data_IF_604998509713
#
_entry.id   IF_604998509713
#
_cell.length_a   1.000
_cell.length_b   1.000
_cell.length_c   1.000
_cell.angle_alpha   90.00
_cell.angle_beta   90.00
_cell.angle_gamma   90.00
#
_symmetry.space_group_name_H-M   'P 1'
#
loop_
_entity.id
_entity.type
_entity.pdbx_description
1 polymer ?
#
# COMPACT_ATOMS: atom_id res chain seq x y z
N UNK A 1 3.35 -23.22 3.06
CA UNK A 1 4.92 -23.01 3.40
C UNK A 1 5.25 -21.88 3.33
N UNK A 2 6.41 -21.26 4.01
CA UNK A 2 6.36 -19.80 3.15
C UNK A 2 7.11 -20.15 2.01
N UNK A 3 7.06 -19.22 1.44
CA UNK A 3 7.64 -18.93 0.04
C UNK A 3 9.47 -19.00 0.21
N UNK A 4 10.27 -19.74 -1.01
CA UNK A 4 11.53 -19.28 -0.62
C UNK A 4 11.69 -18.50 -1.85
N UNK A 5 12.54 -17.65 -1.18
CA UNK A 5 13.19 -16.34 -2.16
C UNK A 5 14.76 -16.45 -2.21
N UNK A 6 14.68 -16.27 -3.73
CA UNK A 6 16.01 -16.21 -4.37
C UNK A 6 16.56 -15.09 -4.88
N UNK A 7 17.57 -14.51 -4.17
CA UNK A 7 18.44 -12.96 -5.14
C UNK A 7 19.20 -13.71 -6.14
N UNK A 8 19.31 -12.69 -7.30
CA UNK A 8 20.39 -12.44 -8.14
C UNK A 8 21.44 -11.93 -7.56
N UNK A 9 22.39 -12.68 -6.79
CA UNK A 9 23.70 -11.96 -6.49
C UNK A 9 24.48 -11.18 -7.50
N UNK A 10 24.61 -11.78 -8.66
CA UNK A 10 25.19 -11.27 -9.53
C UNK A 10 24.79 -10.12 -10.33
N UNK A 11 23.32 -9.98 -10.41
CA UNK A 11 22.06 -8.51 -10.87
C UNK A 11 22.12 -7.48 -9.59
N UNK A 12 22.46 -8.16 -8.59
CA UNK A 12 22.66 -7.20 -7.58
C UNK A 12 24.01 -6.54 -7.44
N UNK A 13 24.97 -7.51 -7.26
CA UNK A 13 26.53 -6.56 -7.50
C UNK A 13 26.69 -5.13 -7.85
N UNK A 14 26.05 -5.54 -9.12
CA UNK A 14 25.88 -4.30 -10.05
C UNK A 14 24.52 -3.19 -10.29
N UNK A 15 24.16 -3.44 -8.91
CA UNK A 15 22.84 -2.40 -8.54
C UNK A 15 23.52 -1.41 -7.80
N UNK A 16 23.05 -0.01 -8.85
CA UNK A 16 23.23 1.23 -8.34
C UNK A 16 22.36 1.89 -7.82
N UNK A 17 22.81 3.28 -6.98
CA UNK A 17 21.56 3.83 -5.90
C UNK A 17 20.50 4.25 -7.36
N UNK A 18 21.25 5.66 -7.80
CA UNK A 18 20.82 6.20 -8.54
C UNK A 18 20.13 5.66 -10.24
N UNK A 19 18.98 6.03 -10.70
CA UNK A 19 19.22 5.82 -11.82
C UNK A 19 18.60 7.17 -12.99
N UNK A 20 19.32 7.87 -13.21
CA UNK A 20 18.99 9.27 -13.92
C UNK A 20 18.31 9.80 -13.08
N UNK A 21 17.13 11.03 -13.80
CA UNK A 21 16.06 11.44 -13.72
C UNK A 21 14.51 10.65 -13.80
N UNK A 22 14.58 9.68 -12.46
CA UNK A 22 13.05 8.60 -12.04
C UNK A 22 12.46 10.09 -11.44
N UNK A 23 10.87 9.72 -11.85
CA UNK A 23 9.96 10.70 -10.99
C UNK A 23 9.12 10.09 -9.94
N UNK A 24 9.56 8.41 -9.72
CA UNK A 24 8.26 7.58 -9.19
C UNK A 24 9.71 7.69 -7.57
N UNK A 25 8.98 7.73 -6.86
CA UNK A 25 9.36 7.38 -5.04
C UNK A 25 9.81 6.63 -4.72
N UNK A 26 9.43 4.99 -5.15
CA UNK A 26 10.13 3.54 -5.47
C UNK A 26 11.28 3.72 -6.11
N UNK A 27 11.47 4.54 -7.11
CA UNK A 27 13.00 4.36 -7.74
C UNK A 27 13.64 5.22 -7.73
N UNK A 28 13.66 5.87 -6.10
CA UNK A 28 14.79 6.76 -5.86
C UNK A 28 15.40 5.76 -4.40
N UNK A 29 16.83 6.53 -4.00
CA UNK A 29 17.39 5.72 -3.17
C UNK A 29 17.00 6.33 -2.34
N UNK A 30 16.72 5.16 -1.55
CA UNK A 30 16.48 5.35 0.14
C UNK A 30 17.78 5.68 1.31
N UNK A 31 17.57 7.30 1.68
CA UNK A 31 18.82 7.46 2.72
C UNK A 31 18.21 6.33 4.26
N UNK A 32 19.32 5.25 4.46
CA UNK A 32 18.70 4.74 5.54
C UNK A 32 20.26 5.21 6.79
N UNK A 33 19.47 5.77 8.19
CA UNK A 33 20.49 5.91 9.15
C UNK A 33 20.38 4.62 10.20
N UNK A 34 21.39 3.73 10.76
CA UNK A 34 20.97 2.68 11.21
C UNK A 34 22.20 3.11 13.08
N UNK A 35 21.31 3.24 14.16
CA UNK A 35 22.34 3.64 15.09
C UNK A 35 23.23 2.29 15.34
N UNK A 36 23.79 2.18 15.08
CA UNK A 36 24.80 0.82 14.94
C UNK A 36 25.99 0.88 16.40
N UNK A 37 25.66 0.47 17.32
CA UNK A 37 26.71 0.84 18.22
C UNK A 37 27.48 2.05 18.53
N UNK A 38 26.52 3.11 18.63
CA UNK A 38 26.54 4.55 18.84
C UNK A 38 27.25 5.43 17.87
N UNK A 39 27.34 4.13 16.54
CA UNK A 39 27.72 5.78 15.73
C UNK A 39 27.08 5.60 14.50
N UNK A 40 26.39 6.85 14.00
CA UNK A 40 25.69 7.01 13.22
C UNK A 40 26.00 6.15 11.66
N UNK A 41 25.34 4.94 11.18
CA UNK A 41 25.73 4.67 9.91
C UNK A 41 24.74 5.26 8.91
N UNK A 42 25.15 6.05 7.92
CA UNK A 42 24.00 6.56 7.12
C UNK A 42 24.57 5.86 5.52
N UNK A 43 23.45 4.82 5.23
CA UNK A 43 23.88 4.69 3.81
C UNK A 43 23.03 4.90 2.88
N UNK A 44 23.24 4.61 1.47
CA UNK A 44 21.99 5.12 0.68
C UNK A 44 21.79 3.76 -0.55
N UNK A 45 20.50 3.09 0.19
CA UNK A 45 20.09 2.17 -0.47
C UNK A 45 19.71 2.07 -1.70
N UNK A 46 19.46 0.79 -2.74
CA UNK A 46 18.78 1.07 -3.95
C UNK A 46 17.47 1.28 -3.76
N UNK A 47 17.00 2.36 -4.44
CA UNK A 47 15.22 2.04 -4.36
C UNK A 47 14.64 1.01 -4.82
N UNK A 48 13.49 0.60 -3.85
CA UNK A 48 13.00 -0.75 -3.88
C UNK A 48 12.20 -0.90 -4.79
N UNK A 49 11.98 -0.39 -5.75
CA UNK A 49 11.17 -0.90 -7.03
C UNK A 49 12.71 -1.38 -7.94
N UNK A 50 13.82 -1.34 -7.68
CA UNK A 50 15.44 -1.76 -8.24
C UNK A 50 15.43 -3.27 -8.05
N UNK A 51 15.56 -2.90 -6.26
CA UNK A 51 15.49 -4.46 -5.55
C UNK A 51 14.48 -5.49 -5.66
N UNK A 52 13.08 -4.78 -6.11
CA UNK A 52 12.05 -6.12 -6.37
C UNK A 52 12.47 -6.49 -8.02
N UNK A 53 12.76 -6.37 -8.94
CA UNK A 53 13.37 -6.70 -10.21
C UNK A 53 14.07 -7.83 -9.83
N UNK A 54 14.80 -8.16 -8.73
CA UNK A 54 15.81 -9.16 -8.25
C UNK A 54 15.42 -9.99 -7.75
N UNK A 55 14.01 -10.18 -7.05
CA UNK A 55 13.55 -10.97 -6.19
C UNK A 55 12.92 -11.93 -6.91
N UNK A 56 12.94 -13.43 -6.99
CA UNK A 56 12.43 -14.30 -7.92
C UNK A 56 12.12 -15.23 -6.71
N UNK A 57 10.25 -15.95 -6.55
CA UNK A 57 9.97 -16.60 -5.97
C UNK A 57 10.31 -18.11 -6.14
N UNK A 58 10.90 -19.17 -5.81
CA UNK A 58 11.21 -20.28 -6.66
C UNK A 58 9.65 -21.32 -6.56
N UNK A 59 9.93 -21.64 -7.66
CA UNK A 59 8.89 -23.21 -7.68
C UNK A 59 7.82 -22.82 -7.78
N UNK A 60 7.31 -21.16 -8.15
CA UNK A 60 5.89 -20.51 -8.06
C UNK A 60 5.32 -19.77 -9.09
N UNK A 61 4.18 -19.63 -9.89
CA UNK A 61 4.28 -18.15 -10.61
C UNK A 61 3.44 -17.54 -9.34
N UNK A 62 3.71 -16.10 -9.67
CA UNK A 62 3.55 -15.40 -8.85
C UNK A 62 2.26 -14.39 -9.63
N UNK A 63 1.32 -13.84 -9.01
CA UNK A 63 0.49 -12.62 -9.57
C UNK A 63 0.22 -11.76 -8.57
N UNK A 64 -0.70 -10.43 -9.18
CA UNK A 64 -0.81 -9.48 -8.23
C UNK A 64 -2.44 -9.63 -8.26
N UNK A 65 -3.28 -9.39 -7.00
CA UNK A 65 -4.59 -9.10 -7.16
C UNK A 65 -4.80 -7.97 -6.20
N UNK A 66 -4.74 -6.70 -6.58
CA UNK A 66 -4.75 -5.58 -5.70
C UNK A 66 -3.28 -5.38 -4.84
N UNK A 67 -3.35 -5.49 -3.87
CA UNK A 67 -2.00 -5.39 -3.33
C UNK A 67 -1.69 -7.05 -2.38
N UNK A 68 -2.37 -7.95 -2.56
CA UNK A 68 -2.40 -9.32 -2.72
C UNK A 68 -1.34 -9.95 -3.87
N UNK A 69 -0.31 -10.43 -2.72
CA UNK A 69 0.59 -11.53 -3.75
C UNK A 69 -0.34 -12.81 -3.98
N UNK A 70 -0.67 -13.54 -5.32
CA UNK A 70 -1.25 -14.80 -5.54
C UNK A 70 -0.27 -15.54 -6.01
N UNK A 71 0.06 -17.13 -5.10
CA UNK A 71 0.81 -17.82 -5.95
C UNK A 71 0.07 -19.22 -6.91
N UNK A 72 1.25 -20.01 -7.24
CA UNK A 72 0.26 -21.48 -7.37
C UNK A 72 1.92 -21.91 -7.75
N UNK A 73 2.00 -23.14 -7.69
CA UNK A 73 3.17 -24.03 -8.32
C UNK A 73 3.33 -23.78 -9.85
N UNK A 74 4.84 -23.66 -9.96
CA UNK A 74 5.15 -23.32 -11.50
C UNK A 74 4.02 -23.75 -12.31
N UNK A 75 3.64 -23.55 -13.94
CA UNK A 75 3.07 -24.51 -14.56
C UNK A 75 2.04 -25.50 -14.24
N UNK A 76 1.26 -25.04 -12.47
CA UNK A 76 -0.14 -25.71 -12.53
C UNK A 76 -1.28 -24.93 -13.17
N UNK A 77 -2.23 -25.70 -13.05
CA UNK A 77 -3.47 -24.96 -13.37
C UNK A 77 -3.87 -24.78 -12.16
N UNK A 78 -3.93 -25.01 -11.13
CA UNK A 78 -4.66 -24.28 -10.24
C UNK A 78 -4.60 -22.97 -9.78
N UNK A 79 -5.84 -22.97 -9.11
CA UNK A 79 -6.27 -21.10 -8.51
C UNK A 79 -5.01 -21.07 -8.05
N UNK A 80 -4.67 -19.80 -8.41
CA UNK A 80 -3.90 -19.06 -7.11
C UNK A 80 -4.48 -19.05 -6.09
N UNK A 81 -3.19 -19.07 -4.98
CA UNK A 81 -3.79 -18.60 -3.56
C UNK A 81 -2.86 -17.58 -3.19
N UNK A 82 -3.66 -16.92 -2.38
CA UNK A 82 -2.85 -15.70 -1.17
C UNK A 82 -1.87 -16.08 -0.12
N UNK A 83 -0.53 -14.82 -0.64
CA UNK A 83 0.02 -15.12 0.18
C UNK A 83 0.62 -14.18 1.11
N UNK A 84 1.13 -14.80 2.78
CA UNK A 84 0.99 -13.40 3.64
C UNK A 84 2.35 -13.10 3.34
N UNK A 85 2.18 -11.42 3.26
CA UNK A 85 3.47 -10.41 3.12
C UNK A 85 4.36 -10.35 4.23
N UNK A 86 3.78 -10.93 5.29
CA UNK A 86 4.77 -10.72 6.53
C UNK A 86 5.70 -12.27 6.19
N UNK A 87 5.23 -13.60 6.06
CA UNK A 87 6.48 -14.08 5.80
C UNK A 87 7.17 -14.05 4.46
N UNK A 88 6.60 -13.19 3.44
CA UNK A 88 7.64 -12.85 2.34
C UNK A 88 8.30 -11.96 2.61
N UNK A 89 8.20 -11.00 3.74
CA UNK A 89 8.91 -9.73 4.24
C UNK A 89 10.06 -11.10 5.03
N UNK A 90 9.68 -11.77 5.95
CA UNK A 90 10.85 -12.16 6.95
C UNK A 90 11.40 -13.38 5.29
N UNK A 91 10.99 -13.43 4.93
CA UNK A 91 12.11 -14.22 3.63
C UNK A 91 12.95 -13.66 2.84
N UNK A 92 12.60 -12.71 2.47
CA UNK A 92 13.44 -11.91 1.90
C UNK A 92 14.30 -10.56 2.75
N UNK A 93 14.36 -10.59 4.00
CA UNK A 93 15.15 -10.44 5.16
C UNK A 93 15.95 -11.20 5.21
N UNK A 94 16.09 -12.69 5.56
CA UNK A 94 16.89 -13.70 5.40
C UNK A 94 17.79 -13.72 4.76
N UNK A 95 16.94 -13.73 3.24
CA UNK A 95 18.20 -13.67 2.12
C UNK A 95 18.69 -12.26 1.44
N UNK A 96 18.18 -11.41 2.30
CA UNK A 96 19.14 -9.87 1.86
C UNK A 96 20.21 -10.13 3.03
N UNK A 97 20.21 -11.11 4.29
CA UNK A 97 21.49 -11.40 5.06
C UNK A 97 22.12 -12.07 4.90
N UNK A 98 21.65 -13.11 4.34
CA UNK A 98 23.13 -14.27 3.31
C UNK A 98 23.52 -13.82 2.70
N UNK A 99 23.51 -12.83 1.71
CA UNK A 99 24.39 -12.16 1.19
C UNK A 99 25.79 -12.47 0.99
N UNK A 100 26.12 -12.96 0.34
CA UNK A 100 27.35 -13.31 0.32
C UNK A 100 28.68 -11.59 0.26
N UNK A 101 29.33 -11.23 0.96
CA UNK A 101 30.54 -9.72 0.83
C UNK A 101 31.15 -10.16 -0.12
N UNK A 102 31.24 -8.97 -1.21
CA UNK A 102 31.83 -9.20 -2.31
C UNK A 102 32.54 -7.39 -2.52
N UNK A 103 33.65 -7.38 -2.52
CA UNK A 103 34.84 -6.82 -2.89
C UNK A 103 34.51 -6.03 -4.32
N UNK A 104 34.47 -6.26 -4.52
CA UNK A 104 34.03 -6.04 -6.71
C UNK A 104 32.63 -5.25 -6.86
N UNK A 105 31.31 -5.22 -5.74
CA UNK A 105 30.36 -4.98 -5.99
C UNK A 105 30.54 -3.19 -5.85
N UNK A 106 29.17 -2.77 -6.28
CA UNK A 106 28.96 -1.32 -6.52
C UNK A 106 28.36 -1.24 -5.14
N UNK A 107 28.58 0.48 -4.59
CA UNK A 107 28.93 1.09 -3.02
C UNK A 107 27.04 0.34 -2.67
N UNK A 108 25.82 0.54 -3.46
CA UNK A 108 24.90 0.19 -3.42
C UNK A 108 24.37 -1.06 -2.81
N UNK A 109 25.22 -2.02 -3.34
CA UNK A 109 25.42 -3.63 -2.69
C UNK A 109 26.09 -3.66 -1.21
N UNK A 110 27.10 -3.05 -1.01
CA UNK A 110 27.61 -2.93 0.04
C UNK A 110 26.89 -2.59 1.24
N UNK A 111 26.34 -0.65 0.76
CA UNK A 111 25.48 -0.06 1.54
C UNK A 111 24.17 -1.38 2.20
N UNK A 112 23.22 -1.84 1.13
CA UNK A 112 22.26 -2.95 1.10
C UNK A 112 22.52 -4.11 2.27
N UNK A 113 23.90 -4.58 2.58
CA UNK A 113 24.40 -5.38 2.81
C UNK A 113 24.93 -5.19 4.80
N UNK A 114 25.07 -3.59 4.80
CA UNK A 114 25.76 -3.24 5.75
C UNK A 114 24.15 -3.12 6.58
N UNK A 115 22.93 -2.68 6.19
CA UNK A 115 21.56 -2.20 6.49
C UNK A 115 20.96 -3.68 6.71
N UNK A 116 21.24 -4.89 5.92
CA UNK A 116 20.68 -5.84 6.56
C UNK A 116 21.09 -6.12 7.17
N UNK A 117 22.22 -6.51 7.63
CA UNK A 117 23.11 -7.35 8.98
C UNK A 117 22.78 -6.05 9.93
N UNK A 118 23.04 -4.83 10.59
CA UNK A 118 22.10 -3.87 11.30
C UNK A 118 20.94 -4.29 12.05
N UNK A 119 20.23 -4.71 10.95
CA UNK A 119 18.94 -5.34 11.41
C UNK A 119 17.90 -4.11 12.36
N UNK A 120 17.22 -3.18 11.88
CA UNK A 120 16.71 -2.35 12.79
C UNK A 120 15.11 -1.95 11.98
N UNK A 121 14.09 -1.46 12.71
CA UNK A 121 12.41 -1.15 12.19
C UNK A 121 12.58 -0.69 10.88
N UNK A 122 13.72 0.62 10.71
CA UNK A 122 13.83 0.97 9.59
C UNK A 122 13.78 0.49 8.35
N UNK A 123 14.75 -0.70 8.41
CA UNK A 123 14.99 -2.03 7.39
C UNK A 123 13.82 -2.82 6.87
N UNK A 124 13.22 -2.74 8.15
CA UNK A 124 11.66 -3.39 7.62
C UNK A 124 10.50 -2.64 6.68
N UNK A 125 10.63 -1.70 6.98
CA UNK A 125 10.25 -0.36 6.27
C UNK A 125 10.31 -0.58 4.79
N UNK A 126 11.92 -0.46 5.13
CA UNK A 126 12.36 -0.44 3.83
C UNK A 126 12.28 -2.12 2.73
N UNK A 127 12.27 -3.13 3.17
CA UNK A 127 11.70 -4.50 2.46
C UNK A 127 10.31 -4.36 2.60
N UNK A 128 9.50 -4.06 3.49
CA UNK A 128 8.04 -3.60 2.84
C UNK A 128 7.80 -2.93 1.86
N UNK A 129 8.54 -1.70 1.56
CA UNK A 129 8.78 -0.81 0.28
C UNK A 129 8.96 -1.59 -0.82
N UNK A 130 10.07 -2.34 -0.71
CA UNK A 130 10.53 -3.85 -1.97
C UNK A 130 9.32 -4.78 -2.09
N UNK A 131 8.76 -5.38 -1.42
CA UNK A 131 7.72 -6.48 -1.30
C UNK A 131 6.67 -5.59 -2.21
N UNK A 132 6.01 -4.14 -1.66
CA UNK A 132 4.75 -3.59 -2.55
C UNK A 132 5.32 -3.10 -3.69
N UNK A 133 6.39 -2.55 -4.28
CA UNK A 133 7.14 -2.93 -5.78
C UNK A 133 7.63 -3.23 -6.12
N UNK A 134 7.37 -4.86 -5.81
CA UNK A 134 7.77 -5.78 -6.20
C UNK A 134 6.10 -6.69 -6.98
N UNK A 135 5.52 -6.66 -5.91
CA UNK A 135 3.98 -7.03 -6.09
C UNK A 135 3.30 -6.09 -7.07
N UNK A 136 3.77 -4.82 -7.35
CA UNK A 136 2.87 -3.62 -8.23
C UNK A 136 3.64 -4.28 -9.51
N UNK A 137 4.74 -5.12 -9.61
CA UNK A 137 5.57 -5.22 -10.76
C UNK A 137 4.90 -6.07 -11.90
N UNK A 138 4.33 -7.59 -10.87
CA UNK A 138 3.90 -8.76 -10.89
C UNK A 138 2.70 -8.40 -12.19
N UNK A 139 2.45 -9.41 -13.14
CA UNK A 139 1.18 -9.56 -13.57
C UNK A 139 -0.04 -9.47 -12.74
N UNK A 140 -1.35 -8.94 -13.28
CA UNK A 140 -2.72 -9.52 -12.68
C UNK A 140 -3.36 -10.50 -13.01
N UNK A 141 -3.78 -11.25 -12.04
CA UNK A 141 -4.27 -12.16 -12.18
C UNK A 141 -5.59 -12.64 -13.30
N UNK A 142 -5.20 -13.50 -14.61
CA UNK A 142 -5.81 -13.40 -15.59
C UNK A 142 -7.48 -13.68 -15.33
N UNK A 143 -8.11 -12.81 -15.56
CA UNK A 143 -9.71 -12.87 -15.13
C UNK A 143 -10.61 -14.10 -16.11
N UNK A 144 -10.84 -14.84 -15.21
CA UNK A 144 -11.39 -16.22 -16.17
C UNK A 144 -12.23 -15.56 -16.56
N UNK A 145 -12.50 -16.02 -17.78
CA UNK A 145 -13.00 -15.84 -18.53
C UNK A 145 -14.72 -14.55 -18.53
N UNK A 146 -14.74 -13.18 -18.61
CA UNK A 146 -16.00 -12.22 -18.08
C UNK A 146 -16.98 -12.83 -18.74
N UNK A 147 -18.23 -13.16 -17.98
CA UNK A 147 -19.36 -13.65 -18.51
C UNK A 147 -19.70 -12.51 -19.35
N UNK A 148 -19.58 -12.80 -20.58
CA UNK A 148 -20.69 -12.06 -21.54
C UNK A 148 -21.73 -11.26 -21.15
N UNK A 149 -21.86 -10.07 -20.44
CA UNK A 149 -23.67 -9.49 -20.13
C UNK A 149 -23.96 -9.41 -21.36
N UNK A 150 -25.24 -10.16 -21.46
CA UNK A 150 -25.90 -9.64 -23.02
C UNK A 150 -26.00 -8.46 -23.29
N UNK A 151 -26.05 -8.54 -24.62
CA UNK A 151 -26.41 -6.70 -24.92
C UNK A 151 -27.16 -6.40 -23.96
N UNK A 152 -26.73 -5.15 -23.04
CA UNK A 152 -27.06 -4.20 -22.45
C UNK A 152 -27.28 -2.90 -23.04
N UNK A 153 -28.79 -2.57 -23.31
CA UNK A 153 -29.40 -1.51 -24.34
C UNK A 153 -28.63 -0.17 -23.96
N UNK A 154 -28.29 -0.09 -25.27
CA UNK A 154 -26.70 1.25 -25.46
C UNK A 154 -27.27 2.35 -24.65
N UNK A 155 -26.51 2.54 -23.36
CA UNK A 155 -26.54 3.65 -22.86
C UNK A 155 -26.11 5.03 -22.96
N UNK A 156 -27.14 5.77 -22.88
CA UNK A 156 -26.60 7.52 -23.73
C UNK A 156 -25.59 8.03 -22.34
N UNK A 157 -25.11 8.86 -23.13
CA UNK A 157 -24.00 9.86 -22.77
C UNK A 157 -24.14 10.14 -21.75
N UNK A 158 -25.41 10.53 -21.38
CA UNK A 158 -25.61 11.84 -20.18
C UNK A 158 -26.08 9.77 -18.58
N UNK A 159 -26.49 8.81 -19.30
CA UNK A 159 -26.99 7.76 -18.30
C UNK A 159 -25.51 7.39 -17.64
N UNK A 160 -24.27 7.35 -18.78
CA UNK A 160 -22.89 6.78 -18.38
C UNK A 160 -22.68 7.70 -17.68
N UNK A 161 -22.74 8.96 -17.65
CA UNK A 161 -22.44 9.95 -16.66
C UNK A 161 -23.17 10.05 -15.10
N UNK A 162 -24.31 10.18 -15.10
CA UNK A 162 -24.89 10.00 -14.18
C UNK A 162 -24.47 8.57 -13.49
N UNK A 163 -24.86 7.51 -14.30
CA UNK A 163 -24.14 6.32 -12.62
C UNK A 163 -22.83 6.42 -12.94
N UNK A 164 -21.79 7.01 -13.53
CA UNK A 164 -20.29 7.05 -13.07
C UNK A 164 -20.26 8.18 -12.04
N UNK A 165 -20.90 8.82 -11.59
CA UNK A 165 -21.27 10.15 -10.27
C UNK A 165 -21.70 9.83 -9.46
N UNK A 166 -22.91 8.83 -9.33
CA UNK A 166 -23.79 7.68 -8.52
C UNK A 166 -22.62 7.19 -8.15
N UNK A 167 -22.00 6.20 -9.11
CA UNK A 167 -21.18 5.66 -7.99
C UNK A 167 -19.49 5.88 -7.69
N UNK A 168 -19.19 7.01 -8.02
CA UNK A 168 -17.82 7.57 -7.59
C UNK A 168 -18.19 8.91 -5.88
N UNK A 169 -20.18 8.90 -6.00
CA UNK A 169 -20.33 9.36 -4.88
C UNK A 169 -20.69 8.14 -3.64
N UNK A 170 -20.96 6.75 -3.99
CA UNK A 170 -21.28 5.62 -3.37
C UNK A 170 -19.84 4.94 -2.62
N UNK A 171 -18.32 5.13 -3.78
CA UNK A 171 -17.36 4.82 -3.26
C UNK A 171 -16.89 6.01 -2.39
N UNK A 172 -16.77 7.53 -2.36
CA UNK A 172 -16.40 8.33 -1.68
C UNK A 172 -17.29 8.13 0.00
N UNK A 173 -18.45 7.94 0.12
CA UNK A 173 -19.60 7.76 1.10
C UNK A 173 -18.49 6.92 1.67
N UNK A 174 -18.59 5.30 1.42
CA UNK A 174 -17.94 3.75 1.84
C UNK A 174 -16.37 4.40 2.19
N UNK A 175 -15.62 5.05 1.78
CA UNK A 175 -14.30 5.54 2.37
C UNK A 175 -14.50 6.14 3.72
N UNK A 176 -15.27 7.03 3.55
CA UNK A 176 -15.06 8.21 4.51
C UNK A 176 -16.11 7.30 5.98
N UNK A 177 -16.82 6.48 5.85
CA UNK A 177 -17.51 5.56 6.35
C UNK A 177 -16.42 4.32 7.36
N UNK A 178 -15.41 4.00 6.26
CA UNK A 178 -14.03 2.73 6.80
C UNK A 178 -13.66 3.65 7.47
N UNK A 179 -13.16 5.21 7.09
CA UNK A 179 -12.29 6.36 7.86
C UNK A 179 -13.11 6.19 9.35
N UNK A 180 -13.96 6.58 9.29
CA UNK A 180 -14.79 7.17 10.77
C UNK A 180 -14.43 5.69 11.77
N UNK A 181 -14.88 4.43 10.92
CA UNK A 181 -14.60 3.40 12.28
C UNK A 181 -13.80 2.81 12.56
N UNK A 182 -12.51 3.25 11.59
CA UNK A 182 -11.24 3.00 12.24
C UNK A 182 -10.60 3.79 13.18
N UNK A 183 -10.98 5.24 12.69
CA UNK A 183 -10.37 6.39 13.40
C UNK A 183 -10.92 7.05 14.65
N UNK A 184 -12.08 6.59 14.74
CA UNK A 184 -13.37 7.05 16.04
C UNK A 184 -13.29 5.82 16.46
N UNK A 185 -13.04 4.76 16.29
CA UNK A 185 -13.24 3.46 17.62
C UNK A 185 -11.79 3.23 18.16
N UNK A 186 -10.99 3.94 17.30
CA UNK A 186 -9.46 3.60 18.05
C UNK A 186 -9.28 4.82 19.65
N UNK A 187 -9.91 3.67 20.61
CA UNK A 187 -9.40 4.42 21.76
C UNK A 187 -8.83 5.49 22.53
N UNK A 188 -7.70 5.83 21.86
CA UNK A 188 -6.36 6.21 21.34
C UNK A 188 -6.16 8.06 21.32
N UNK A 189 -7.30 7.52 19.80
CA UNK A 189 -7.46 8.91 18.83
C UNK A 189 -8.56 10.11 19.51
N UNK A 190 -7.85 11.15 19.65
CA UNK A 190 -8.52 12.52 19.80
C UNK A 190 -10.18 12.42 20.29
N UNK A 191 -10.88 12.63 21.23
CA UNK A 191 -12.23 12.70 22.43
C UNK A 191 -12.16 14.10 22.23
N UNK A 192 -13.49 14.69 22.41
CA UNK A 192 -14.18 15.87 21.87
C UNK A 192 -13.91 16.62 21.07
N UNK A 193 -13.87 18.23 20.69
CA UNK A 193 -14.53 19.06 19.18
C UNK A 193 -12.91 19.08 18.71
N UNK A 194 -13.91 18.77 17.61
CA UNK A 194 -12.84 18.93 16.60
C UNK A 194 -12.79 19.69 15.25
N UNK A 195 -11.96 20.49 14.72
CA UNK A 195 -11.99 20.96 13.22
C UNK A 195 -12.42 20.01 12.10
N UNK A 196 -13.92 19.96 11.56
CA UNK A 196 -13.89 19.20 10.29
C UNK A 196 -12.77 19.46 9.13
N UNK A 197 -12.23 20.55 8.95
CA UNK A 197 -10.79 20.85 8.47
C UNK A 197 -9.80 19.79 8.62
N UNK A 198 -9.61 19.33 10.12
CA UNK A 198 -8.75 18.39 10.52
C UNK A 198 -9.03 17.10 10.04
N UNK A 199 -10.12 16.93 10.47
CA UNK A 199 -11.24 16.03 10.05
C UNK A 199 -10.76 15.13 9.05
N UNK A 200 -11.29 15.75 7.79
CA UNK A 200 -11.21 15.84 6.59
C UNK A 200 -9.68 15.68 6.31
N UNK A 201 -8.62 16.60 6.31
CA UNK A 201 -7.15 16.47 6.09
C UNK A 201 -6.29 14.90 6.92
N UNK A 202 -7.11 14.54 8.41
CA UNK A 202 -6.76 13.21 8.60
C UNK A 202 -7.51 12.42 7.57
N UNK A 203 -8.70 12.04 7.49
CA UNK A 203 -9.21 10.91 6.36
C UNK A 203 -8.52 11.51 5.03
N UNK A 204 -8.06 12.11 4.16
CA UNK A 204 -7.33 12.02 3.19
C UNK A 204 -6.34 11.38 3.91
N UNK A 205 -5.58 11.89 4.74
CA UNK A 205 -4.10 10.96 5.10
C UNK A 205 -3.94 9.80 5.31
N UNK A 206 -5.30 9.06 6.04
CA UNK A 206 -5.78 7.91 6.38
C UNK A 206 -5.47 6.89 4.80
N UNK A 207 -6.34 7.88 4.27
CA UNK A 207 -6.97 7.20 2.78
C UNK A 207 -6.05 6.97 1.49
N UNK A 208 -5.07 7.84 1.99
CA UNK A 208 -3.66 8.08 1.19
C UNK A 208 -2.77 7.11 1.74
N UNK A 209 -2.79 6.80 2.76
CA UNK A 209 -1.75 5.85 3.45
C UNK A 209 -2.02 4.02 3.61
N UNK A 210 -3.58 4.16 3.57
CA UNK A 210 -3.80 3.05 4.01
C UNK A 210 -4.71 2.14 2.52
N UNK A 211 -4.35 3.04 1.45
CA UNK A 211 -4.92 2.30 0.14
C UNK A 211 -4.84 3.19 -0.83
N UNK A 212 -4.39 2.14 -1.95
CA UNK A 212 -4.04 2.60 -3.65
C UNK A 212 -5.39 3.28 -4.10
N UNK A 213 -5.19 3.88 -5.04
CA UNK A 213 -6.40 5.06 -5.99
C UNK A 213 -6.97 3.63 -6.86
N UNK A 214 -8.08 3.55 -6.66
CA UNK A 214 -8.75 1.89 -6.97
C UNK A 214 -8.88 0.85 -6.18
N UNK A 215 -8.27 0.94 -5.10
CA UNK A 215 -8.25 -0.57 -4.29
C UNK A 215 -9.87 -1.00 -3.90
N UNK A 216 -10.19 -1.82 -3.62
CA UNK A 216 -11.08 -2.13 -2.73
C UNK A 216 -11.44 -2.11 -1.53
N UNK A 217 -12.25 -1.31 -0.68
CA UNK A 217 -12.41 -1.29 0.73
C UNK A 217 -13.47 -3.10 1.15
N UNK A 218 -14.34 -3.54 0.29
CA UNK A 218 -14.45 -4.71 1.00
C UNK A 218 -13.71 -6.07 -0.33
N UNK A 219 -13.71 -7.17 0.04
CA UNK A 219 -13.50 -8.36 -0.76
C UNK A 219 -14.76 -8.87 -1.52
N UNK A 220 -15.80 -8.51 -1.39
CA UNK A 220 -16.60 -9.00 -2.82
C UNK A 220 -18.16 -7.47 -2.28
N UNK A 221 -19.34 -8.30 -3.30
CA UNK A 221 -19.47 -8.67 -4.84
C UNK A 221 -19.67 -6.81 -5.33
N UNK A 222 -20.06 -5.96 -4.87
CA UNK A 222 -19.87 -4.50 -5.04
C UNK A 222 -18.80 -3.65 -5.06
N UNK A 223 -17.90 -3.66 -6.10
CA UNK A 223 -16.86 -3.55 -6.60
C UNK A 223 -16.27 -1.87 -5.64
N UNK A 224 -16.94 -1.44 -5.20
CA UNK A 224 -16.56 -0.60 -3.96
C UNK A 224 -15.10 -0.39 -3.65
N UNK A 225 -14.69 1.05 -4.37
CA UNK A 225 -12.96 1.12 -4.29
C UNK A 225 -12.77 2.24 -3.32
N UNK A 226 -11.82 2.74 -2.46
CA UNK A 226 -11.40 3.71 -2.29
C UNK A 226 -11.40 5.08 -2.89
N UNK A 227 -11.49 5.67 -2.76
CA UNK A 227 -12.11 6.94 -3.47
C UNK A 227 -11.98 8.11 -2.20
N UNK A 228 -11.15 9.42 -2.57
CA UNK A 228 -10.90 10.36 -2.01
C UNK A 228 -11.72 11.30 -2.05
N UNK A 229 -12.60 11.40 -0.84
CA UNK A 229 -13.85 12.66 -0.62
C UNK A 229 -14.01 13.88 -0.96
N UNK A 230 -14.71 13.87 -1.72
CA UNK A 230 -14.72 15.56 -1.82
C UNK A 230 -15.25 16.33 -0.56
N UNK A 231 -14.47 17.44 0.08
CA UNK A 231 -14.85 18.22 1.05
C UNK A 231 -16.80 18.56 0.91
N UNK A 232 -17.12 18.50 0.28
CA UNK A 232 -18.91 18.85 -0.05
C UNK A 232 -19.18 17.13 0.98
N UNK A 233 -18.61 15.98 0.42
CA UNK A 233 -18.80 14.77 0.61
C UNK A 233 -18.77 14.39 1.78
N UNK A 234 -17.98 14.46 2.38
CA UNK A 234 -17.10 14.32 3.84
C UNK A 234 -17.78 15.14 4.72
N UNK A 235 -18.17 16.32 4.60
CA UNK A 235 -18.39 16.85 5.07
C UNK A 235 -20.43 16.70 5.55
N UNK A 236 -20.99 16.29 4.78
CA UNK A 236 -22.25 16.00 4.14
C UNK A 236 -22.32 14.44 4.59
N UNK A 237 -21.49 13.15 5.08
CA UNK A 237 -21.30 12.29 5.92
C UNK A 237 -21.36 12.04 7.02
N UNK A 238 -20.34 13.25 7.44
CA UNK A 238 -19.83 13.52 8.83
C UNK A 238 -21.68 14.29 9.52
N UNK A 239 -22.32 15.47 8.74
CA UNK A 239 -23.25 15.87 9.57
C UNK A 239 -24.03 14.77 9.75
N UNK A 240 -24.57 13.12 9.14
CA UNK A 240 -24.98 12.45 9.22
C UNK A 240 -24.75 11.45 10.70
N UNK A 241 -23.59 11.41 10.72
CA UNK A 241 -22.84 10.42 11.65
C UNK A 241 -22.93 11.44 13.23
N UNK A 242 -21.41 12.17 12.70
CA UNK A 242 -21.64 13.29 14.06
C UNK A 242 -22.57 14.48 14.03
N UNK A 243 -23.54 14.45 14.52
CA UNK A 243 -24.56 15.23 14.33
C UNK A 243 -24.45 16.75 15.48
N UNK A 244 -23.64 16.86 16.44
CA UNK A 244 -23.00 17.76 16.90
C UNK A 244 -22.15 18.29 16.70
N UNK A 245 -22.25 19.45 15.92
CA UNK A 245 -21.34 20.64 15.48
C UNK A 245 -21.37 22.13 15.85
N UNK A 246 -20.39 22.95 15.97
CA UNK A 246 -20.57 24.34 16.37
C UNK A 246 -19.75 24.62 15.54
N UNK A 247 -20.18 26.20 15.36
CA UNK A 247 -19.29 27.22 14.35
C UNK A 247 -18.51 27.87 15.29
N UNK A 248 -16.73 27.64 14.82
CA UNK A 248 -16.02 28.45 15.42
C UNK A 248 -14.89 29.59 14.23
N UNK A 249 -13.96 30.79 15.14
CA UNK A 249 -13.40 30.93 14.07
C UNK A 249 -12.49 30.79 13.16
N UNK A 250 -12.12 29.31 13.18
CA UNK A 250 -11.59 28.49 12.24
C UNK A 250 -12.53 27.87 10.98
N UNK A 251 -14.08 27.93 11.57
CA UNK A 251 -14.74 26.87 10.49
C UNK A 251 -15.64 26.03 11.37
N UNK A 252 -15.86 25.11 10.94
CA UNK A 252 -17.25 24.10 11.51
C UNK A 252 -16.20 22.98 12.48
N UNK A 253 -16.61 22.69 13.85
CA UNK A 253 -16.43 21.68 14.56
C UNK A 253 -17.47 20.87 14.80
N UNK A 254 -16.70 19.26 15.07
CA UNK A 254 -17.67 18.20 15.68
C UNK A 254 -17.55 18.01 16.64
N UNK A 255 -18.43 17.06 17.33
CA UNK A 255 -17.91 16.95 18.80
C UNK A 255 -18.09 15.37 18.51
N UNK A 256 -16.67 14.66 19.11
CA UNK A 256 -16.48 13.13 18.81
C UNK A 256 -16.88 12.80 20.19
N UNK A 257 -18.13 11.83 20.44
CA UNK A 257 -18.72 11.15 21.71
C UNK A 257 -17.42 10.83 22.44
N UNK A 258 -17.85 10.55 23.94
CA UNK A 258 -16.80 9.62 24.37
C UNK A 258 -17.60 7.76 24.05
N UNK A 259 -17.34 7.10 23.79
CA UNK A 259 -17.86 5.23 23.87
C UNK A 259 -19.01 5.61 22.30
N UNK A 260 -18.19 5.70 21.06
CA UNK A 260 -19.09 4.85 20.21
C UNK A 260 -19.00 3.52 20.34
N UNK A 261 -19.78 2.88 21.11
CA UNK A 261 -19.95 1.62 20.88
C UNK A 261 -20.96 1.17 19.58
N UNK A 262 -20.34 0.44 18.76
CA UNK A 262 -21.17 -0.20 17.64
C UNK A 262 -21.93 -0.90 18.29
#
# INVERSE_FOLDING_TARGET
>A
MPPTITLNADGLATIRARLGASTSKAARPVNYRADSDGTPLAVSLPGPARLATRIRLDDVDAYRSGRALLTRPTGSDETPEPVSLVDVAAALTDALRALPERPDAEQAYQDLCLAAASGGGLFAGYVTDVIRAYVKALSPLPKAGAVREGPKAAQTGAERMKALRERQKVNAFASVADWLEVILLDADTARGWRSGDDLHAACLTYLENSYEPGESLMEEPEHIVAAMPSRRDFYALLDGVLRTRRRTKRGVAYLIPEGVTA
#
